data_IF_483066456182
#
_entry.id   IF_483066456182
#
_cell.length_a   1.000
_cell.length_b   1.000
_cell.length_c   1.000
_cell.angle_alpha   90.00
_cell.angle_beta   90.00
_cell.angle_gamma   90.00
#
_symmetry.space_group_name_H-M   'P 1'
#
loop_
_entity.id
_entity.type
_entity.pdbx_description
1 polymer ?
#
# COMPACT_ATOMS: atom_id res chain seq x y z
N UNK A 1 55.63 -20.36 37.99
CA UNK A 1 57.04 -20.11 37.98
C UNK A 1 57.74 -21.24 37.11
N UNK A 2 59.01 -20.71 36.56
CA UNK A 2 59.51 -21.70 35.31
C UNK A 2 59.13 -21.16 33.99
N UNK A 3 60.41 -20.67 33.73
CA UNK A 3 61.77 -20.09 32.72
C UNK A 3 60.80 -20.77 31.05
N UNK A 4 61.06 -20.42 29.97
CA UNK A 4 61.78 -20.91 29.10
C UNK A 4 62.24 -19.49 28.07
N UNK A 5 63.03 -18.69 27.80
CA UNK A 5 64.40 -18.97 27.43
C UNK A 5 64.14 -19.48 25.85
N UNK A 6 64.44 -18.59 24.83
CA UNK A 6 65.04 -18.96 23.57
C UNK A 6 65.27 -17.87 23.33
N UNK A 7 67.32 -17.28 22.94
CA UNK A 7 68.16 -16.65 22.51
C UNK A 7 68.33 -17.56 21.24
N UNK A 8 68.18 -16.60 19.80
CA UNK A 8 69.39 -16.66 19.08
C UNK A 8 69.41 -15.00 18.47
N UNK A 9 70.68 -14.62 18.34
CA UNK A 9 70.77 -13.47 17.79
C UNK A 9 71.74 -14.05 16.12
N UNK A 10 71.65 -12.90 15.69
CA UNK A 10 72.44 -12.29 14.09
C UNK A 10 72.33 -10.79 13.76
N UNK A 11 73.12 -10.27 14.24
CA UNK A 11 74.33 -9.72 13.53
C UNK A 11 73.73 -8.44 12.50
N UNK A 12 74.20 -7.40 12.78
CA UNK A 12 74.30 -6.31 11.82
C UNK A 12 74.96 -6.69 10.01
N UNK A 13 73.71 -5.84 9.78
CA UNK A 13 74.58 -4.62 7.98
C UNK A 13 73.59 -3.68 8.49
N UNK A 14 74.81 -2.86 8.51
CA UNK A 14 74.10 -0.68 8.64
C UNK A 14 73.93 -0.99 6.47
N UNK A 15 73.16 -0.20 6.31
CA UNK A 15 72.80 0.70 4.83
C UNK A 15 71.63 1.68 5.77
N UNK A 16 72.98 2.76 5.80
CA UNK A 16 72.83 4.24 5.92
C UNK A 16 72.11 4.76 4.47
N UNK A 17 71.00 4.56 3.93
CA UNK A 17 70.43 5.35 2.72
C UNK A 17 69.67 6.57 3.19
N UNK A 18 70.51 7.71 2.99
CA UNK A 18 69.96 8.90 2.91
C UNK A 18 69.02 9.15 1.84
N UNK A 19 67.88 8.44 1.64
CA UNK A 19 66.91 8.85 0.85
C UNK A 19 66.89 10.12 1.25
N UNK A 20 66.87 11.30 0.38
CA UNK A 20 65.78 12.40 0.30
C UNK A 20 64.41 12.53 0.68
N UNK A 21 64.26 12.33 1.48
CA UNK A 21 62.67 12.47 2.31
C UNK A 21 62.78 13.79 1.53
N UNK A 22 61.45 13.99 0.37
CA UNK A 22 60.75 14.50 -0.29
C UNK A 22 59.79 14.38 0.87
N UNK A 23 59.62 15.71 1.42
CA UNK A 23 58.35 16.07 2.47
C UNK A 23 57.07 15.79 1.75
N UNK A 24 56.31 15.07 1.63
CA UNK A 24 55.28 13.95 1.20
C UNK A 24 54.26 15.49 1.63
N UNK A 25 53.78 16.32 1.03
CA UNK A 25 53.06 16.86 1.39
C UNK A 25 51.56 16.29 1.40
N UNK A 26 51.18 15.86 3.06
CA UNK A 26 50.35 15.24 3.26
C UNK A 26 49.18 16.13 3.45
N UNK A 27 48.70 16.04 2.09
CA UNK A 27 47.32 16.40 1.05
C UNK A 27 46.65 16.41 2.16
N UNK A 28 46.09 17.42 3.28
CA UNK A 28 45.01 17.24 4.56
C UNK A 28 44.03 17.33 3.72
N UNK A 29 43.64 15.93 3.15
CA UNK A 29 41.86 15.73 2.36
C UNK A 29 41.14 16.23 3.65
N UNK A 30 40.76 17.44 3.79
CA UNK A 30 39.43 17.84 4.84
C UNK A 30 38.39 17.20 4.20
N UNK A 31 38.04 16.23 4.62
CA UNK A 31 36.45 15.65 4.44
C UNK A 31 35.85 16.72 4.96
N UNK A 32 35.00 17.27 3.97
CA UNK A 32 33.90 18.78 4.69
C UNK A 32 32.91 17.71 4.28
N UNK A 33 32.63 16.91 5.41
CA UNK A 33 30.86 16.47 5.55
C UNK A 33 30.02 17.29 4.92
N UNK A 34 29.48 17.06 3.31
CA UNK A 34 28.57 18.19 3.09
C UNK A 34 27.27 17.26 3.30
N UNK A 35 26.51 18.03 4.16
CA UNK A 35 25.16 17.34 4.70
C UNK A 35 24.41 16.89 3.28
N UNK A 36 24.05 15.71 3.39
CA UNK A 36 23.48 14.77 1.67
C UNK A 36 21.93 15.58 1.69
N UNK A 37 21.47 16.50 0.61
CA UNK A 37 20.78 17.17 0.42
C UNK A 37 19.71 16.10 -0.46
N UNK A 38 18.41 15.31 0.40
CA UNK A 38 17.48 14.21 0.03
C UNK A 38 16.59 15.30 -1.08
N UNK A 39 16.48 14.76 -1.62
CA UNK A 39 15.35 15.11 -2.72
C UNK A 39 13.60 14.90 -2.55
N UNK A 40 13.53 14.11 -1.40
CA UNK A 40 12.29 13.90 -0.82
C UNK A 40 12.08 15.05 0.77
N UNK A 41 11.43 15.75 1.28
CA UNK A 41 11.13 16.21 2.54
C UNK A 41 10.17 15.64 3.46
N UNK A 42 10.63 15.18 4.49
CA UNK A 42 9.47 14.83 5.83
C UNK A 42 8.21 15.67 6.06
N UNK A 43 7.69 15.09 6.49
CA UNK A 43 6.61 16.25 6.50
C UNK A 43 6.60 16.16 8.49
N UNK A 44 7.12 17.09 8.87
CA UNK A 44 7.57 17.42 10.31
C UNK A 44 6.84 16.84 11.54
N UNK A 45 5.38 16.70 10.62
CA UNK A 45 3.83 16.89 11.83
C UNK A 45 3.89 15.60 12.77
N UNK A 46 4.74 14.71 12.04
CA UNK A 46 4.64 13.07 12.20
C UNK A 46 5.46 12.86 13.54
N UNK A 47 4.97 12.15 15.02
CA UNK A 47 5.99 11.81 15.29
C UNK A 47 5.90 10.64 16.28
N UNK A 48 7.00 9.88 16.66
CA UNK A 48 6.32 8.65 17.14
C UNK A 48 5.70 7.17 16.71
N UNK A 49 4.63 7.04 16.35
CA UNK A 49 4.05 5.39 15.82
C UNK A 49 2.83 6.09 15.13
N UNK A 50 3.25 7.48 15.17
CA UNK A 50 2.27 8.18 14.14
C UNK A 50 3.06 8.87 12.89
N UNK A 51 4.31 8.14 12.75
CA UNK A 51 5.38 7.92 11.35
C UNK A 51 5.21 6.64 10.76
N UNK A 52 4.59 5.65 11.67
CA UNK A 52 4.09 4.66 11.15
C UNK A 52 2.62 4.62 10.02
N UNK A 53 2.71 5.14 8.79
CA UNK A 53 1.50 5.08 8.12
C UNK A 53 1.34 3.79 6.97
N UNK A 54 -0.20 2.98 7.43
CA UNK A 54 -0.10 1.69 7.02
C UNK A 54 -1.12 2.04 6.13
N UNK A 55 -1.60 2.69 5.75
CA UNK A 55 -2.94 3.61 4.53
C UNK A 55 -3.00 4.25 4.50
N UNK A 56 -3.02 4.97 2.94
CA UNK A 56 -3.90 6.48 2.84
C UNK A 56 -4.82 6.42 2.17
N UNK A 57 -5.11 7.32 1.87
CA UNK A 57 -6.66 7.93 0.53
C UNK A 57 -6.55 9.53 0.54
N UNK A 58 -7.67 10.14 -0.24
CA UNK A 58 -7.19 11.36 -0.43
C UNK A 58 -9.39 11.67 -0.68
N UNK A 59 -9.40 13.19 -0.35
CA UNK A 59 -10.67 13.56 -0.97
C UNK A 59 -10.60 14.36 -2.09
N UNK A 60 -9.23 14.41 -2.52
CA UNK A 60 -8.96 15.71 -3.42
C UNK A 60 -8.42 17.15 -2.52
N UNK A 61 -8.82 17.20 -1.35
CA UNK A 61 -8.54 18.66 -0.57
C UNK A 61 -7.72 18.06 1.04
N UNK A 62 -8.20 17.05 1.34
CA UNK A 62 -7.44 16.33 2.65
C UNK A 62 -6.79 15.01 2.02
N UNK A 63 -5.35 14.89 2.56
CA UNK A 63 -4.61 13.70 2.70
C UNK A 63 -5.53 12.98 3.90
N UNK A 64 -5.87 11.68 4.06
CA UNK A 64 -5.92 10.92 5.17
C UNK A 64 -5.08 9.77 5.48
N UNK A 65 -4.40 9.63 6.80
CA UNK A 65 -3.52 8.72 7.01
C UNK A 65 -4.03 7.40 8.14
N UNK A 66 -3.26 6.06 7.87
CA UNK A 66 -4.31 5.30 9.12
C UNK A 66 -2.84 5.18 9.57
N UNK A 67 -2.70 5.04 10.82
CA UNK A 67 -1.55 5.38 11.65
C UNK A 67 -1.93 3.65 13.06
N UNK A 68 -0.91 2.93 13.31
CA UNK A 68 -1.22 1.97 14.56
C UNK A 68 -2.43 3.17 15.75
N UNK A 69 -3.68 2.36 15.79
CA UNK A 69 -4.31 2.74 17.11
C UNK A 69 -4.78 4.53 16.62
N UNK A 70 -4.55 5.08 15.60
CA UNK A 70 -4.82 6.28 14.82
C UNK A 70 -5.57 6.92 13.83
N UNK A 71 -6.00 7.59 13.15
CA UNK A 71 -6.56 7.88 12.22
C UNK A 71 -5.95 9.76 12.13
N UNK A 72 -5.65 9.95 10.69
CA UNK A 72 -5.16 11.40 10.79
C UNK A 72 -5.64 12.06 9.38
N UNK A 73 -6.24 13.21 9.29
CA UNK A 73 -6.32 14.05 8.36
C UNK A 73 -5.24 15.27 8.42
N UNK A 74 -5.04 15.30 6.97
CA UNK A 74 -3.80 16.23 6.52
C UNK A 74 -3.77 17.11 5.49
N UNK A 75 -4.55 18.30 5.73
CA UNK A 75 -4.71 19.30 4.87
C UNK A 75 -3.90 20.15 3.59
N UNK A 76 -2.17 19.67 4.22
CA UNK A 76 -1.15 20.17 3.10
C UNK A 76 -1.11 22.04 3.23
N UNK A 77 -2.09 22.62 4.60
CA UNK A 77 -1.89 24.15 4.33
C UNK A 77 -0.60 24.76 4.95
N UNK A 78 -0.06 23.95 5.83
CA UNK A 78 1.01 24.28 6.70
C UNK A 78 1.63 22.88 7.19
N UNK A 79 3.20 22.88 7.43
CA UNK A 79 3.80 21.67 8.09
C UNK A 79 3.11 21.51 9.42
N UNK A 80 2.84 22.57 10.18
CA UNK A 80 2.67 22.32 11.53
C UNK A 80 1.33 22.53 12.05
N UNK A 81 0.64 23.08 11.45
CA UNK A 81 -0.88 23.09 11.60
C UNK A 81 -1.78 21.92 10.57
N UNK A 82 -1.13 21.45 10.01
CA UNK A 82 -1.74 20.71 8.62
C UNK A 82 -3.12 19.44 9.15
N UNK A 83 -2.38 18.87 10.40
CA UNK A 83 -2.31 17.95 10.32
C UNK A 83 -3.60 17.90 12.21
N UNK A 84 -4.13 16.87 11.32
CA UNK A 84 -5.37 16.34 13.07
C UNK A 84 -5.49 15.11 13.31
N UNK A 85 -5.15 14.52 14.20
CA UNK A 85 -4.72 13.35 14.65
C UNK A 85 -5.82 12.56 15.18
N UNK A 86 -6.40 11.38 15.42
CA UNK A 86 -7.59 11.40 16.35
C UNK A 86 -7.27 9.61 17.08
N UNK A 87 -6.96 9.47 18.10
CA UNK A 87 -7.10 8.20 18.91
C UNK A 87 -8.32 7.82 18.68
N UNK A 88 -8.62 6.71 18.79
CA UNK A 88 -9.99 5.88 18.59
C UNK A 88 -9.83 3.85 18.81
N UNK A 89 -10.64 3.80 18.15
CA UNK A 89 -10.62 1.93 18.51
C UNK A 89 -9.79 1.88 16.94
N UNK A 90 -8.93 2.74 16.37
CA UNK A 90 -8.64 2.13 15.22
C UNK A 90 -7.66 1.12 15.44
N UNK A 91 -7.57 0.01 14.16
CA UNK A 91 -6.63 -1.28 14.63
C UNK A 91 -5.44 -0.53 14.52
N UNK A 92 -4.77 -1.25 15.37
CA UNK A 92 -3.37 -0.98 16.05
C UNK A 92 -2.29 -2.72 15.05
N UNK A 93 -3.04 -3.15 14.61
CA UNK A 93 -2.95 -4.51 14.13
C UNK A 93 -1.66 -3.64 12.45
N UNK A 94 -0.53 -4.24 12.77
CA UNK A 94 0.05 -3.28 11.24
C UNK A 94 -0.54 -4.31 9.99
N UNK A 95 -1.06 -5.32 10.01
CA UNK A 95 -1.17 -6.16 8.71
C UNK A 95 -3.05 -6.02 8.72
N UNK A 96 -3.51 -5.24 9.35
CA UNK A 96 -4.90 -4.48 8.59
C UNK A 96 -4.85 -3.03 8.56
N UNK A 97 -4.78 -3.15 7.26
CA UNK A 97 -4.96 -1.99 6.06
C UNK A 97 -6.75 -1.15 5.60
N UNK A 98 -6.86 -0.22 5.97
CA UNK A 98 -7.90 0.12 5.99
C UNK A 98 -8.56 0.35 4.66
N UNK A 99 -9.25 0.44 4.09
CA UNK A 99 -9.72 1.18 2.89
C UNK A 99 -10.16 2.23 3.10
N UNK A 100 -9.66 3.78 2.39
CA UNK A 100 -9.85 4.79 2.89
C UNK A 100 -10.61 5.18 1.68
N UNK A 101 -11.44 5.42 1.34
CA UNK A 101 -12.08 6.22 -0.22
C UNK A 101 -12.23 7.57 -0.01
N UNK A 102 -12.95 8.14 -0.93
CA UNK A 102 -13.16 10.10 -0.64
C UNK A 102 -13.87 10.41 0.14
N UNK A 103 -14.75 9.48 0.57
CA UNK A 103 -15.45 10.52 1.28
C UNK A 103 -15.84 9.72 3.20
N UNK A 104 -15.45 8.41 2.90
CA UNK A 104 -15.41 7.76 3.91
C UNK A 104 -14.69 6.58 4.17
N UNK A 105 -14.21 6.15 5.22
CA UNK A 105 -13.55 4.74 5.74
C UNK A 105 -14.08 3.84 6.36
N UNK A 106 -13.68 2.67 6.24
CA UNK A 106 -14.35 1.16 7.09
C UNK A 106 -12.99 0.50 7.90
N UNK A 107 -13.50 0.16 8.92
CA UNK A 107 -13.29 -0.78 9.84
C UNK A 107 -13.03 -1.89 10.61
N UNK A 108 -13.01 -3.06 10.77
CA UNK A 108 -13.25 -4.08 11.48
C UNK A 108 -12.98 -3.30 13.23
N UNK A 109 -13.93 -3.27 13.74
CA UNK A 109 -13.92 -2.96 15.46
C UNK A 109 -13.47 -3.74 16.31
N UNK A 110 -14.35 -5.02 16.14
CA UNK A 110 -14.23 -6.14 16.34
C UNK A 110 -13.91 -7.20 15.41
N UNK A 111 -13.86 -8.70 15.83
CA UNK A 111 -14.18 -9.65 14.80
C UNK A 111 -16.05 -9.52 14.10
N UNK A 112 -16.23 -9.26 14.47
CA UNK A 112 -18.27 -9.61 13.83
C UNK A 112 -18.52 -7.89 14.18
N UNK A 113 -17.82 -7.03 14.41
CA UNK A 113 -17.89 -5.59 14.19
C UNK A 113 -17.25 -4.41 13.58
N UNK A 114 -18.04 -4.07 12.26
CA UNK A 114 -17.64 -3.17 11.19
C UNK A 114 -18.14 -1.59 11.35
N UNK A 115 -17.40 -0.85 11.81
CA UNK A 115 -17.17 0.85 11.45
C UNK A 115 -17.49 1.59 10.15
N UNK A 116 -18.20 2.21 10.31
CA UNK A 116 -18.13 2.81 8.43
C UNK A 116 -18.29 4.43 8.92
N UNK A 117 -17.23 4.87 8.50
CA UNK A 117 -17.10 7.09 9.34
C UNK A 117 -16.75 7.78 8.23
N UNK A 118 -17.32 8.98 8.16
CA UNK A 118 -16.74 9.90 7.45
C UNK A 118 -15.69 9.91 7.97
N UNK A 119 -14.72 10.61 6.45
CA UNK A 119 -13.01 11.10 7.14
C UNK A 119 -13.10 12.13 7.36
N UNK A 120 -13.94 12.41 7.82
CA UNK A 120 -13.66 14.02 8.37
C UNK A 120 -14.37 14.28 9.79
N UNK A 121 -14.70 13.02 9.94
CA UNK A 121 -15.77 12.87 11.62
C UNK A 121 -15.38 11.76 12.16
N UNK A 122 -14.46 11.28 12.32
CA UNK A 122 -14.01 10.14 12.63
C UNK A 122 -14.46 9.40 13.95
N UNK A 123 -14.77 10.07 14.88
CA UNK A 123 -15.13 9.66 16.29
C UNK A 123 -16.83 10.10 16.11
N UNK A 124 -17.45 10.70 15.89
CA UNK A 124 -18.57 11.09 15.52
C UNK A 124 -19.49 10.35 14.27
N UNK A 125 -20.62 10.31 14.87
CA UNK A 125 -22.04 9.65 13.75
C UNK A 125 -21.19 8.39 13.03
N UNK A 126 -20.56 7.26 13.92
CA UNK A 126 -20.49 6.11 13.33
C UNK A 126 -21.33 5.54 13.04
N UNK A 127 -21.57 4.75 12.21
CA UNK A 127 -22.66 3.46 11.93
C UNK A 127 -21.65 2.05 11.77
N UNK A 128 -22.44 1.57 13.29
CA UNK A 128 -21.92 0.29 13.49
C UNK A 128 -22.66 -1.30 12.89
N UNK A 129 -21.83 -1.56 12.01
CA UNK A 129 -22.46 -3.07 11.50
C UNK A 129 -21.91 -4.51 11.87
N UNK A 130 -23.30 -4.67 13.01
CA UNK A 130 -23.23 -6.25 13.42
C UNK A 130 -23.25 -7.47 12.33
N UNK A 131 -22.20 -7.88 12.41
CA UNK A 131 -21.88 -9.70 10.96
C UNK A 131 -22.96 -10.13 11.48
N UNK A 132 -22.64 -10.61 12.94
CA UNK A 132 -23.72 -11.97 13.30
C UNK A 132 -25.39 -11.59 13.28
N UNK A 133 -25.63 -10.68 13.28
CA UNK A 133 -26.91 -10.17 13.02
C UNK A 133 -27.45 -10.39 11.34
N UNK A 134 -26.45 -10.14 10.81
CA UNK A 134 -26.50 -9.86 9.45
C UNK A 134 -26.55 -11.02 9.08
N UNK A 135 -25.68 -12.17 9.25
CA UNK A 135 -25.50 -13.74 9.04
C UNK A 135 -25.17 -14.61 9.90
N UNK A 136 -25.76 -14.95 10.88
CA UNK A 136 -25.89 -15.96 12.36
C UNK A 136 -24.57 -16.85 11.70
N UNK A 137 -24.20 -17.36 10.44
CA UNK A 137 -22.74 -18.67 10.63
C UNK A 137 -22.10 -17.58 10.64
N UNK A 138 -21.79 -16.56 10.40
CA UNK A 138 -20.28 -15.24 10.11
C UNK A 138 -19.71 -15.85 11.39
N UNK A 139 -18.40 -15.97 11.05
CA UNK A 139 -16.90 -16.09 12.23
C UNK A 139 -16.55 -14.66 12.83
N UNK A 140 -16.19 -13.82 11.57
CA UNK A 140 -15.23 -12.88 11.67
C UNK A 140 -15.05 -12.11 10.34
N UNK A 141 -15.16 -10.60 10.68
CA UNK A 141 -13.98 -10.44 8.94
C UNK A 141 -12.67 -10.50 8.48
N UNK A 142 -12.34 -11.14 7.43
CA UNK A 142 -11.62 -11.44 6.80
C UNK A 142 -10.05 -10.72 6.58
N UNK A 143 -9.95 -10.16 7.38
CA UNK A 143 -8.54 -9.35 7.65
C UNK A 143 -7.35 -9.61 6.72
N UNK A 144 -7.13 -11.04 6.59
CA UNK A 144 -5.75 -12.00 6.34
C UNK A 144 -5.76 -11.92 4.94
N UNK A 145 -5.51 -10.80 3.73
CA UNK A 145 -5.93 -10.69 2.96
C UNK A 145 -3.81 -10.19 2.47
N UNK A 146 -3.57 -11.05 1.47
CA UNK A 146 -1.95 -11.10 0.51
C UNK A 146 -0.98 -10.03 1.79
N UNK A 147 -0.10 -9.66 2.13
CA UNK A 147 0.30 -9.06 2.72
C UNK A 147 0.94 -7.48 1.75
N UNK A 148 0.79 -6.45 2.32
CA UNK A 148 -0.01 -5.20 1.34
C UNK A 148 -1.35 -4.71 0.73
N UNK A 149 -2.01 -5.79 0.60
CA UNK A 149 -2.92 -5.32 0.30
C UNK A 149 -3.98 -4.94 1.52
N UNK A 150 -5.11 -3.78 1.11
CA UNK A 150 -6.11 -3.32 1.78
C UNK A 150 -7.20 -4.88 2.22
N UNK A 151 -7.81 -4.69 3.67
CA UNK A 151 -8.62 -6.16 3.65
C UNK A 151 -9.40 -5.95 2.88
N UNK A 152 -10.58 -4.77 2.96
CA UNK A 152 -11.61 -4.46 1.99
C UNK A 152 -11.58 -3.52 1.15
N UNK A 153 -12.45 -3.14 0.01
CA UNK A 153 -12.42 -1.84 -0.86
C UNK A 153 -13.65 -0.95 -0.83
N UNK A 154 -13.31 0.17 -1.16
CA UNK A 154 -14.72 1.28 -1.52
C UNK A 154 -14.05 1.94 -3.19
N UNK A 155 -15.43 1.69 -3.60
CA UNK A 155 -15.58 2.45 -4.87
C UNK A 155 -15.25 3.80 -4.80
N UNK A 156 -15.41 4.71 -5.92
CA UNK A 156 -15.86 5.86 -6.13
C UNK A 156 -17.07 6.06 -5.57
N UNK A 157 -18.03 5.55 -6.22
CA UNK A 157 -19.43 5.72 -6.06
C UNK A 157 -20.27 4.76 -4.43
N UNK A 158 -19.22 5.05 -3.53
CA UNK A 158 -19.48 4.38 -2.26
C UNK A 158 -19.85 3.40 -2.02
N UNK A 159 -19.41 2.46 -2.67
CA UNK A 159 -19.40 0.86 -2.76
C UNK A 159 -18.40 0.44 -1.44
N UNK A 160 -18.74 -0.18 -0.69
CA UNK A 160 -17.64 -0.87 0.19
C UNK A 160 -17.88 -2.78 0.19
N UNK A 161 -16.61 -3.20 -0.28
CA UNK A 161 -16.75 -4.63 -0.55
C UNK A 161 -16.17 -5.59 0.70
N UNK A 162 -16.14 -6.03 1.86
CA UNK A 162 -15.82 -6.83 2.57
C UNK A 162 -15.62 -7.97 3.22
N UNK A 163 -14.72 -9.02 2.88
CA UNK A 163 -14.57 -10.24 2.96
C UNK A 163 -15.41 -10.90 4.53
N UNK A 164 -15.75 -11.82 4.62
CA UNK A 164 -15.92 -12.90 6.17
C UNK A 164 -15.85 -13.79 5.69
N UNK A 165 -15.66 -14.74 6.98
CA UNK A 165 -15.30 -16.22 7.46
C UNK A 165 -16.69 -16.45 7.92
N UNK A 166 -16.75 -17.72 7.38
CA UNK A 166 -18.18 -18.20 7.83
C UNK A 166 -18.18 -19.91 8.39
N UNK A 167 -19.30 -20.32 8.65
CA UNK A 167 -18.96 -21.75 9.79
C UNK A 167 -19.63 -22.62 8.44
N UNK A 168 -20.31 -22.53 7.89
CA UNK A 168 -21.09 -23.19 6.47
C UNK A 168 -20.32 -24.15 6.03
N UNK A 169 -20.92 -25.45 5.65
CA UNK A 169 -20.45 -26.63 5.30
C UNK A 169 -19.68 -26.81 4.24
N UNK A 170 -20.38 -25.92 3.36
CA UNK A 170 -19.94 -26.23 1.74
C UNK A 170 -18.93 -24.57 1.72
N UNK A 171 -18.71 -23.93 2.44
CA UNK A 171 -17.48 -23.14 2.95
C UNK A 171 -16.92 -22.17 1.48
N UNK A 172 -18.11 -21.68 1.31
CA UNK A 172 -19.01 -20.50 0.47
C UNK A 172 -18.07 -19.23 0.77
N UNK A 173 -17.35 -18.79 -0.12
CA UNK A 173 -16.65 -17.02 0.20
C UNK A 173 -17.74 -15.61 0.39
N UNK A 174 -17.85 -15.55 1.16
CA UNK A 174 -18.66 -14.75 1.77
C UNK A 174 -18.28 -13.29 1.97
N UNK A 175 -19.17 -12.50 1.06
CA UNK A 175 -18.98 -11.11 1.33
C UNK A 175 -19.78 -10.13 2.06
N UNK A 176 -19.66 -8.74 2.49
CA UNK A 176 -20.73 -7.95 3.27
C UNK A 176 -20.14 -6.61 1.65
N UNK A 177 -21.32 -6.74 1.07
CA UNK A 177 -21.92 -5.44 0.23
C UNK A 177 -22.54 -4.67 0.57
N UNK A 178 -21.73 -2.87 0.83
CA UNK A 178 -22.84 -1.90 1.22
C UNK A 178 -22.31 -0.91 0.66
N UNK A 179 -24.16 -0.36 0.16
CA UNK A 179 -23.97 0.85 -0.40
C UNK A 179 -23.88 2.40 0.92
N UNK A 180 -23.09 2.74 1.03
CA UNK A 180 -23.20 3.96 1.85
C UNK A 180 -23.26 5.46 1.53
N UNK A 181 -23.91 6.12 1.91
CA UNK A 181 -24.43 7.45 1.88
C UNK A 181 -24.02 8.29 2.94
N UNK A 182 -22.51 9.00 2.70
CA UNK A 182 -22.16 9.12 3.56
C UNK A 182 -22.94 10.23 4.53
N UNK A 183 -23.47 10.90 4.18
CA UNK A 183 -24.20 12.49 4.81
C UNK A 183 -23.58 13.47 5.00
N UNK A 184 -24.22 14.55 5.54
CA UNK A 184 -23.44 15.67 5.38
C UNK A 184 -22.74 15.95 6.68
N UNK A 185 -21.64 16.87 7.17
CA UNK A 185 -20.99 17.35 7.66
C UNK A 185 -21.77 17.74 9.37
N UNK A 186 -21.68 17.12 10.42
CA UNK A 186 -22.43 17.62 11.37
C UNK A 186 -23.87 16.72 11.37
N UNK A 187 -24.18 15.94 10.31
CA UNK A 187 -25.64 15.16 10.21
C UNK A 187 -25.41 14.03 10.79
N UNK A 188 -26.31 13.24 10.59
CA UNK A 188 -26.80 11.64 11.23
C UNK A 188 -25.51 10.60 10.96
N UNK A 189 -25.67 9.87 11.24
CA UNK A 189 -24.55 8.59 10.81
C UNK A 189 -24.51 8.29 9.40
N UNK A 190 -23.88 7.97 8.82
CA UNK A 190 -23.78 7.05 7.54
C UNK A 190 -25.15 6.52 7.05
N UNK A 191 -25.91 6.48 6.21
CA UNK A 191 -26.70 5.16 5.73
C UNK A 191 -26.12 4.03 4.75
N UNK A 192 -26.62 2.85 5.61
CA UNK A 192 -26.06 1.86 5.26
C UNK A 192 -27.07 0.88 4.65
N UNK A 193 -26.77 0.57 3.46
CA UNK A 193 -27.57 -0.79 3.20
C UNK A 193 -26.95 -1.72 2.84
N UNK A 194 -27.00 -3.04 3.23
CA UNK A 194 -26.37 -4.04 2.77
C UNK A 194 -26.99 -4.75 2.31
N UNK A 195 -26.02 -5.93 1.32
CA UNK A 195 -26.05 -7.31 0.87
C UNK A 195 -25.28 -8.00 1.13
N UNK A 196 -25.26 -9.47 1.15
CA UNK A 196 -24.47 -10.42 1.49
C UNK A 196 -24.26 -11.31 -0.22
N UNK A 197 -23.09 -11.00 -0.75
CA UNK A 197 -22.77 -11.69 -1.76
C UNK A 197 -21.87 -13.21 -1.49
N UNK A 198 -22.45 -14.43 -2.04
CA UNK A 198 -21.80 -15.61 -2.04
C UNK A 198 -21.20 -16.16 -3.39
N UNK A 199 -19.96 -16.65 -2.92
CA UNK A 199 -19.76 -17.13 -4.00
C UNK A 199 -18.81 -18.80 -3.60
N UNK A 200 -20.02 -19.60 -4.78
CA UNK A 200 -19.48 -21.44 -4.44
C UNK A 200 -18.03 -21.55 -4.62
N UNK A 201 -17.93 -21.97 -3.19
CA UNK A 201 -16.32 -22.34 -3.81
C UNK A 201 -15.90 -23.61 -4.70
N UNK A 202 -15.85 -23.59 -5.77
CA UNK A 202 -15.02 -24.79 -6.82
C UNK A 202 -14.14 -25.56 -6.42
N UNK A 203 -13.09 -25.42 -5.47
CA UNK A 203 -12.09 -25.70 -5.63
C UNK A 203 -11.68 -25.84 -3.73
N UNK A 204 -11.72 -26.92 -3.04
CA UNK A 204 -11.33 -27.39 -1.90
C UNK A 204 -9.85 -26.90 -1.27
N UNK A 205 -9.00 -27.26 -2.44
CA UNK A 205 -7.65 -27.07 -1.74
C UNK A 205 -6.85 -25.59 -2.69
N UNK A 206 -6.62 -24.70 -1.48
CA UNK A 206 -5.87 -23.43 -1.69
C UNK A 206 -6.58 -22.45 -1.76
N UNK A 207 -8.19 -22.26 -1.69
CA UNK A 207 -9.06 -20.99 -2.10
C UNK A 207 -9.01 -20.15 -1.35
N UNK A 208 -8.68 -18.90 -1.16
CA UNK A 208 -8.77 -17.91 -0.16
C UNK A 208 -8.80 -16.68 -0.48
N UNK A 209 -9.47 -15.56 -0.30
CA UNK A 209 -9.45 -14.32 -0.82
C UNK A 209 -8.03 -13.81 -0.59
N UNK A 210 -7.10 -13.96 -1.64
CA UNK A 210 -6.01 -13.83 -2.08
C UNK A 210 -5.99 -11.79 -2.49
N UNK A 211 -6.64 -11.27 -2.92
CA UNK A 211 -6.29 -9.87 -3.36
C UNK A 211 -8.36 -9.24 -3.43
N UNK A 212 -8.49 -8.40 -3.43
CA UNK A 212 -9.57 -7.56 -3.88
C UNK A 212 -9.07 -5.74 -3.82
N UNK A 213 -9.58 -5.11 -5.23
CA UNK A 213 -9.49 -4.13 -5.06
C UNK A 213 -10.85 -3.72 -5.77
N UNK A 214 -11.15 -1.89 -5.93
CA UNK A 214 -12.17 -1.43 -6.63
C UNK A 214 -11.78 -0.75 -7.91
N UNK A 215 -12.79 -1.30 -8.83
CA UNK A 215 -12.28 -0.39 -9.88
C UNK A 215 -13.88 0.02 -10.91
N UNK A 216 -13.45 1.34 -10.73
CA UNK A 216 -14.78 2.59 -10.92
C UNK A 216 -15.35 1.84 -10.22
N UNK A 217 -16.66 1.76 -10.44
CA UNK A 217 -18.08 1.35 -9.95
C UNK A 217 -18.48 -0.47 -9.71
N UNK A 218 -16.93 -1.12 -9.97
CA UNK A 218 -17.32 -2.66 -9.11
C UNK A 218 -15.97 -2.91 -8.83
N UNK A 219 -15.92 -4.46 -8.21
CA UNK A 219 -14.53 -4.59 -7.62
C UNK A 219 -14.38 -6.26 -8.37
N UNK A 220 -12.85 -6.25 -8.28
CA UNK A 220 -12.41 -7.73 -9.02
C UNK A 220 -11.96 -8.26 -7.37
N UNK A 221 -12.25 -9.67 -7.38
CA UNK A 221 -11.66 -10.39 -5.78
C UNK A 221 -10.83 -11.33 -6.87
N UNK A 222 -9.97 -11.72 -6.56
CA UNK A 222 -8.75 -13.37 -6.84
C UNK A 222 -9.17 -14.02 -5.43
N UNK A 223 -9.75 -15.05 -5.74
CA UNK A 223 -10.12 -16.04 -4.77
C UNK A 223 -8.60 -17.39 -4.92
N UNK A 224 -7.80 -17.00 -5.03
CA UNK A 224 -6.27 -18.16 -5.27
C UNK A 224 -7.12 -18.95 -6.55
N UNK A 225 -6.58 -20.15 -5.99
CA UNK A 225 -7.29 -21.45 -7.12
C UNK A 225 -9.15 -21.32 -7.42
N UNK A 226 -9.72 -20.79 -6.80
CA UNK A 226 -10.77 -20.21 -7.44
C UNK A 226 -11.09 -19.25 -8.45
N UNK A 227 -9.86 -18.64 -8.81
CA UNK A 227 -10.36 -17.64 -9.93
C UNK A 227 -10.00 -16.25 -9.34
N UNK A 228 -10.81 -15.11 -10.47
CA UNK A 228 -11.31 -14.03 -10.49
C UNK A 228 -12.79 -13.77 -10.73
N UNK A 229 -12.81 -12.77 -9.71
CA UNK A 229 -14.34 -12.77 -9.71
C UNK A 229 -14.61 -10.96 -10.03
N UNK A 230 -15.83 -10.56 -10.33
CA UNK A 230 -16.33 -9.21 -10.99
C UNK A 230 -17.46 -9.32 -10.21
N UNK A 231 -17.36 -8.32 -8.88
CA UNK A 231 -18.84 -8.41 -8.28
C UNK A 231 -19.12 -6.62 -8.56
N UNK A 232 -20.45 -6.72 -8.85
CA UNK A 232 -21.03 -5.48 -9.09
C UNK A 232 -22.17 -5.02 -8.34
N UNK A 233 -22.14 -3.19 -7.85
CA UNK A 233 -22.60 -2.69 -7.00
C UNK A 233 -24.11 -3.36 -6.52
N UNK A 234 -25.13 -4.16 -7.39
CA UNK A 234 -26.11 -4.38 -7.41
C UNK A 234 -25.87 -6.08 -6.94
N UNK A 235 -24.70 -6.54 -6.54
CA UNK A 235 -24.35 -7.81 -5.51
C UNK A 235 -24.38 -9.16 -6.69
N UNK A 236 -24.49 -8.51 -8.08
CA UNK A 236 -24.41 -9.57 -8.99
C UNK A 236 -22.82 -10.00 -9.25
N UNK A 237 -22.25 -11.25 -9.55
CA UNK A 237 -21.01 -11.75 -9.61
C UNK A 237 -21.18 -12.14 -10.86
N UNK A 238 -19.41 -12.83 -11.41
CA UNK A 238 -19.28 -13.86 -12.16
C UNK A 238 -17.86 -14.09 -12.32
N UNK A 239 -17.02 -14.88 -12.20
CA UNK A 239 -16.22 -15.65 -12.31
C UNK A 239 -15.75 -15.48 -14.14
N UNK A 240 -14.31 -14.51 -14.09
CA UNK A 240 -14.01 -13.40 -15.11
C UNK A 240 -12.40 -13.72 -16.01
N UNK A 241 -11.91 -15.15 -14.95
CA UNK A 241 -10.52 -15.87 -15.38
C UNK A 241 -10.44 -16.96 -14.35
N UNK A 242 -10.05 -18.04 -15.00
CA UNK A 242 -9.65 -19.24 -13.88
C UNK A 242 -8.69 -18.68 -12.89
N UNK A 243 -8.19 -20.00 -12.26
CA UNK A 243 -7.57 -20.17 -11.19
C UNK A 243 -6.27 -19.40 -11.19
N UNK A 244 -5.86 -18.15 -10.60
CA UNK A 244 -5.03 -17.62 -10.62
C UNK A 244 -4.37 -16.90 -9.25
N UNK A 245 -2.81 -16.54 -9.00
CA UNK A 245 -1.98 -15.96 -7.97
C UNK A 245 -1.87 -14.44 -8.43
N UNK A 246 -3.33 -13.61 -8.29
CA UNK A 246 -3.11 -12.28 -8.25
C UNK A 246 -2.86 -11.50 -7.19
N UNK A 247 -1.66 -10.29 -7.55
CA UNK A 247 -1.18 -10.24 -5.80
C UNK A 247 -1.30 -8.03 -6.05
N UNK A 248 -1.94 -7.66 -7.14
CA UNK A 248 -2.54 -6.39 -7.63
C UNK A 248 -3.57 -6.51 -8.73
N UNK A 249 -4.74 -5.96 -8.34
CA UNK A 249 -5.54 -5.10 -9.78
C UNK A 249 -5.27 -3.39 -9.36
N UNK A 250 -5.11 -3.35 -10.78
CA UNK A 250 -5.37 -1.67 -10.97
C UNK A 250 -5.83 -1.07 -12.09
N UNK A 251 -6.37 -0.18 -12.46
CA UNK A 251 -6.90 0.74 -13.71
C UNK A 251 -5.45 1.65 -14.23
N UNK A 252 -5.56 1.70 -15.50
CA UNK A 252 -4.46 2.73 -16.11
C UNK A 252 -4.98 2.71 -17.51
N UNK A 253 -5.41 4.30 -17.55
CA UNK A 253 -6.08 4.90 -18.78
C UNK A 253 -7.77 3.85 -19.02
N UNK A 254 -7.66 3.24 -20.38
CA UNK A 254 -8.85 1.92 -20.46
C UNK A 254 -8.61 0.99 -20.07
N UNK A 255 -7.34 0.37 -19.86
CA UNK A 255 -7.02 -1.17 -19.36
C UNK A 255 -7.16 -1.29 -18.00
N UNK A 256 -7.47 -2.53 -17.74
CA UNK A 256 -7.43 -2.89 -15.87
C UNK A 256 -6.26 -4.39 -16.51
N UNK A 257 -5.38 -3.94 -15.36
CA UNK A 257 -4.03 -4.94 -15.37
C UNK A 257 -4.30 -5.63 -13.88
N UNK A 258 -3.44 -6.48 -13.57
CA UNK A 258 -3.37 -7.84 -12.85
C UNK A 258 -2.48 -8.60 -13.19
N UNK A 259 -1.34 -8.23 -12.73
CA UNK A 259 0.13 -8.96 -12.33
C UNK A 259 0.01 -10.41 -11.86
N UNK A 260 0.51 -11.49 -12.29
CA UNK A 260 0.42 -12.42 -12.00
C UNK A 260 1.47 -13.37 -11.31
N UNK A 261 1.52 -14.51 -10.14
CA UNK A 261 3.07 -14.91 -10.02
C UNK A 261 3.84 -15.50 -11.47
N UNK A 262 4.77 -15.85 -11.39
CA UNK A 262 5.94 -16.33 -12.40
C UNK A 262 5.45 -15.33 -13.42
N UNK A 263 5.92 -14.04 -13.56
CA UNK A 263 6.07 -12.80 -14.63
C UNK A 263 5.74 -13.31 -15.34
N UNK A 264 4.24 -13.26 -15.33
CA UNK A 264 2.86 -12.99 -16.51
C UNK A 264 2.02 -11.58 -15.91
N UNK A 265 0.85 -11.52 -16.89
CA UNK A 265 0.28 -10.05 -16.25
C UNK A 265 -0.87 -10.87 -17.41
N UNK A 266 -1.92 -10.13 -16.32
CA UNK A 266 -3.43 -10.49 -17.36
C UNK A 266 -3.68 -8.42 -17.47
N UNK A 267 -4.20 -8.83 -18.85
CA UNK A 267 -4.73 -7.06 -19.44
C UNK A 267 -6.26 -7.55 -19.58
N UNK A 268 -6.99 -6.69 -19.23
CA UNK A 268 -8.00 -6.33 -19.93
C UNK A 268 -8.73 -4.87 -20.39
N UNK A 269 -9.32 -4.83 -21.60
CA UNK A 269 -9.60 -3.76 -22.23
C UNK A 269 -11.43 -3.39 -22.05
N UNK A 270 -11.78 -4.32 -21.39
CA UNK A 270 -13.63 -4.35 -21.18
C UNK A 270 -13.97 -4.48 -19.83
N UNK A 271 -13.27 -3.46 -19.27
CA UNK A 271 -13.40 -3.69 -18.08
C UNK A 271 -13.72 -4.31 -16.78
N UNK A 272 -12.77 -5.51 -17.11
CA UNK A 272 -12.17 -7.15 -16.43
C UNK A 272 -13.65 -8.23 -16.99
N UNK A 273 -13.98 -7.68 -18.01
CA UNK A 273 -14.71 -8.79 -18.36
C UNK A 273 -14.19 -9.78 -19.09
N UNK A 274 -13.03 -9.69 -20.08
CA UNK A 274 -12.11 -10.46 -20.60
C UNK A 274 -10.60 -10.57 -20.39
N UNK A 275 -9.91 -11.46 -20.36
CA UNK A 275 -8.29 -11.02 -19.88
C UNK A 275 -7.43 -11.91 -20.96
N UNK A 276 -6.70 -10.82 -21.10
CA UNK A 276 -5.57 -11.87 -22.23
C UNK A 276 -4.51 -12.04 -21.33
N UNK A 277 -3.97 -12.67 -21.19
CA UNK A 277 -2.54 -13.36 -20.68
C UNK A 277 -1.16 -12.83 -21.68
N UNK A 278 -0.24 -12.29 -20.83
CA UNK A 278 1.47 -11.77 -21.38
C UNK A 278 2.13 -12.39 -20.53
N UNK A 279 3.49 -13.15 -20.86
CA UNK A 279 4.47 -13.34 -20.10
C UNK A 279 5.79 -12.46 -20.17
N UNK A 280 6.90 -12.59 -19.49
CA UNK A 280 8.08 -11.91 -19.83
C UNK A 280 7.80 -10.21 -18.61
N UNK A 281 7.00 -10.26 -17.89
CA UNK A 281 7.24 -8.95 -17.05
C UNK A 281 8.56 -9.46 -16.05
N UNK A 282 9.11 -8.25 -15.06
CA UNK A 282 9.73 -8.21 -13.98
C UNK A 282 9.10 -8.91 -12.85
N UNK A 283 9.53 -9.86 -12.14
CA UNK A 283 9.35 -10.46 -11.10
C UNK A 283 8.72 -9.73 -10.10
N UNK A 284 9.58 -8.18 -9.39
CA UNK A 284 9.38 -7.03 -9.16
C UNK A 284 8.10 -6.60 -9.30
N UNK A 285 7.05 -6.29 -10.73
CA UNK A 285 6.25 -6.17 -10.83
C UNK A 285 4.91 -7.00 -10.33
N UNK A 286 4.91 -8.25 -10.30
CA UNK A 286 4.16 -8.96 -9.63
C UNK A 286 3.85 -8.24 -7.93
N UNK A 287 4.85 -7.90 -7.47
CA UNK A 287 5.37 -7.78 -6.02
C UNK A 287 4.83 -6.24 -5.76
N UNK A 288 4.74 -5.60 -6.84
CA UNK A 288 4.49 -4.18 -6.64
C UNK A 288 3.46 -3.55 -6.65
N UNK A 289 3.47 -2.34 -5.92
CA UNK A 289 1.98 -1.57 -5.65
C UNK A 289 2.15 -0.51 -6.74
N UNK A 290 0.75 -0.11 -7.48
CA UNK A 290 0.45 0.40 -8.32
C UNK A 290 -0.31 1.70 -8.21
N UNK A 291 -0.14 2.96 -8.27
CA UNK A 291 -0.93 4.47 -7.81
C UNK A 291 -0.71 5.25 -9.35
N UNK A 292 -1.75 5.47 -10.09
CA UNK A 292 -1.76 6.56 -10.58
C UNK A 292 -1.78 8.20 -9.97
N UNK A 293 -0.75 9.02 -10.51
CA UNK A 293 -0.24 9.90 -10.37
C UNK A 293 -0.37 11.31 -11.66
N UNK A 294 -1.30 11.96 -11.46
CA UNK A 294 -1.66 12.46 -12.25
C UNK A 294 -1.70 11.67 -13.71
N UNK A 295 -0.65 12.16 -14.65
CA UNK A 295 -1.00 10.99 -15.94
C UNK A 295 0.04 10.23 -16.08
N UNK A 296 0.88 9.68 -15.26
CA UNK A 296 1.72 8.73 -15.20
C UNK A 296 1.35 7.80 -13.92
N UNK A 297 1.42 6.21 -13.88
CA UNK A 297 1.33 5.15 -13.57
C UNK A 297 2.86 4.82 -12.85
N UNK A 298 2.50 4.95 -11.44
CA UNK A 298 3.76 4.77 -10.59
C UNK A 298 4.14 3.20 -9.50
N UNK A 299 5.09 2.72 -10.20
CA UNK A 299 5.32 1.51 -9.73
C UNK A 299 6.15 1.47 -8.02
N UNK A 300 5.62 0.78 -7.10
CA UNK A 300 6.21 0.46 -6.06
C UNK A 300 6.73 -0.87 -5.92
N UNK A 301 7.97 -0.67 -5.69
CA UNK A 301 8.28 -2.06 -5.08
C UNK A 301 9.48 -2.28 -3.90
N UNK A 302 9.44 -2.59 -2.64
CA UNK A 302 9.96 -2.00 -1.26
C UNK A 302 9.71 -0.34 -1.42
N UNK A 303 11.32 0.07 -1.32
CA UNK A 303 11.24 1.88 -1.43
C UNK A 303 11.93 1.65 -3.05
N UNK A 304 11.77 0.88 -3.57
CA UNK A 304 11.85 1.61 -5.26
C UNK A 304 10.80 2.21 -5.69
N UNK A 305 10.97 3.07 -6.74
CA UNK A 305 10.11 4.05 -7.14
C UNK A 305 9.93 4.24 -8.77
N UNK A 306 9.31 3.67 -9.72
CA UNK A 306 9.53 3.78 -11.17
C UNK A 306 8.49 4.10 -11.39
N UNK A 307 8.35 4.84 -13.04
CA UNK A 307 7.34 5.14 -13.97
C UNK A 307 6.98 4.11 -14.85
N UNK A 308 5.69 3.68 -15.25
CA UNK A 308 5.51 2.47 -15.91
C UNK A 308 4.77 2.88 -17.25
N UNK A 309 5.22 2.67 -18.48
CA UNK A 309 4.41 2.59 -19.16
C UNK A 309 3.86 1.22 -20.07
N UNK A 310 3.13 0.87 -20.40
CA UNK A 310 2.64 -0.51 -21.01
C UNK A 310 2.47 -0.14 -22.54
N UNK A 311 2.92 -0.90 -23.54
CA UNK A 311 2.47 -0.79 -24.99
C UNK A 311 2.31 -2.46 -25.20
N UNK A 312 1.01 -3.14 -25.23
CA UNK A 312 0.36 -3.83 -25.06
C UNK A 312 1.55 -5.19 -24.09
N UNK A 313 1.65 -5.80 -24.69
CA UNK A 313 2.73 -6.82 -23.67
C UNK A 313 3.92 -6.13 -23.29
N UNK A 314 5.12 -5.20 -24.06
CA UNK A 314 5.76 -4.68 -23.50
C UNK A 314 5.65 -3.37 -22.68
N UNK A 315 6.55 -2.92 -21.78
CA UNK A 315 6.83 -2.25 -20.95
C UNK A 315 7.29 -1.22 -21.33
N UNK A 316 7.44 -0.05 -20.87
CA UNK A 316 8.82 0.80 -20.36
C UNK A 316 9.14 1.34 -19.02
N UNK A 317 9.96 1.08 -18.41
CA UNK A 317 10.05 1.64 -16.58
C UNK A 317 11.61 2.88 -17.16
N UNK A 318 10.93 3.67 -15.64
CA UNK A 318 11.77 4.65 -15.66
C UNK A 318 12.48 4.93 -14.25
N UNK A 319 13.37 4.59 -13.38
CA UNK A 319 13.37 4.58 -12.19
C UNK A 319 13.10 6.31 -11.38
N UNK A 320 12.60 6.28 -10.69
CA UNK A 320 12.46 7.77 -9.61
C UNK A 320 13.51 7.95 -9.33
N UNK A 321 13.92 8.98 -8.77
CA UNK A 321 14.86 9.32 -7.27
C UNK A 321 14.01 8.72 -5.86
N UNK A 322 14.80 8.21 -5.30
CA UNK A 322 14.26 7.68 -4.02
C UNK A 322 15.32 7.96 -3.03
N UNK A 323 15.92 8.78 -2.65
CA UNK A 323 16.89 9.51 -2.00
C UNK A 323 16.08 9.71 -0.32
N UNK A 324 16.22 10.08 0.62
CA UNK A 324 15.11 10.35 1.70
C UNK A 324 14.21 9.23 2.05
N UNK A 325 14.06 8.37 0.95
CA UNK A 325 13.01 7.00 1.14
C UNK A 325 13.64 6.04 1.40
N UNK A 326 14.69 5.71 1.73
CA UNK A 326 15.41 3.93 1.90
C UNK A 326 15.58 3.68 3.29
N UNK A 327 14.89 2.53 2.86
CA UNK A 327 14.98 1.72 4.44
C UNK A 327 13.40 1.64 4.57
N UNK A 328 12.34 2.53 4.20
CA UNK A 328 10.94 2.05 4.26
C UNK A 328 10.36 1.72 3.62
N UNK A 329 9.45 0.76 3.89
CA UNK A 329 8.04 0.48 3.08
C UNK A 329 7.12 1.26 2.71
N UNK A 330 6.85 1.65 1.47
CA UNK A 330 6.20 2.81 0.53
C UNK A 330 4.59 1.70 0.79
N UNK A 331 3.72 2.69 1.59
CA UNK A 331 2.36 1.84 1.85
C UNK A 331 1.16 2.54 1.03
N UNK A 332 1.60 4.01 0.97
CA UNK A 332 0.35 4.73 -0.34
C UNK A 332 1.02 5.78 -1.12
N UNK A 333 0.49 5.99 -1.93
CA UNK A 333 1.21 7.29 -2.80
C UNK A 333 -0.04 8.41 -3.16
N UNK A 334 -0.23 9.42 -2.67
CA UNK A 334 -1.53 10.49 -2.79
C UNK A 334 -0.76 11.34 -3.35
N UNK A 335 -1.70 12.12 -4.60
CA UNK A 335 -1.78 13.87 -5.04
C UNK A 335 -2.38 14.47 -4.15
N UNK A 336 -1.76 15.92 -3.97
CA UNK A 336 -3.17 16.65 -3.05
C UNK A 336 -2.28 18.23 -3.65
N UNK A 337 -2.98 19.01 -4.23
CA UNK A 337 -2.49 20.52 -4.84
C UNK A 337 -0.94 20.52 -5.80
N UNK A 338 -0.94 19.85 -6.42
CA UNK A 338 0.54 19.89 -7.23
C UNK A 338 1.51 18.94 -6.10
N UNK A 339 1.62 18.45 -4.90
CA UNK A 339 2.48 17.48 -4.49
C UNK A 339 2.23 16.40 -4.30
N UNK A 340 3.03 15.93 -4.91
CA UNK A 340 3.13 13.95 -4.30
C UNK A 340 3.30 13.50 -3.03
N UNK A 341 2.75 13.03 -2.31
CA UNK A 341 2.89 12.56 -0.69
C UNK A 341 3.20 10.87 -1.09
N UNK A 342 4.05 10.53 -0.51
CA UNK A 342 4.18 9.30 0.16
C UNK A 342 4.16 8.78 1.19
N UNK A 343 3.50 8.42 1.66
CA UNK A 343 3.47 7.60 2.90
C UNK A 343 4.11 6.02 3.26
N UNK A 344 4.60 6.72 4.31
CA UNK A 344 6.11 4.86 4.51
C UNK A 344 5.70 4.23 5.74
N UNK A 345 6.26 3.36 5.80
CA UNK A 345 6.57 2.83 7.51
C UNK A 345 7.22 3.61 8.57
N UNK A 346 7.57 5.00 8.21
CA UNK A 346 8.99 5.57 8.42
C UNK A 346 8.63 7.17 8.32
N UNK A 347 7.46 7.23 7.84
CA UNK A 347 6.94 8.96 7.63
C UNK A 347 5.91 8.68 6.35
N UNK A 348 5.86 10.62 6.33
CA UNK A 348 5.37 10.80 5.42
C UNK A 348 6.20 11.68 4.93
N UNK A 349 6.37 11.45 3.09
CA UNK A 349 7.68 12.26 2.44
C UNK A 349 6.90 13.60 1.12
N UNK A 350 7.06 14.37 0.94
CA UNK A 350 6.48 15.22 0.19
C UNK A 350 7.27 15.64 -0.68
N UNK A 351 6.84 15.79 -2.27
CA UNK A 351 7.90 16.13 -3.13
C UNK A 351 6.72 17.09 -4.55
N UNK A 352 7.01 18.45 -4.85
CA UNK A 352 6.32 18.83 -5.53
C UNK A 352 6.01 18.33 -6.89
N UNK A 353 4.98 18.35 -7.49
CA UNK A 353 5.12 17.19 -8.81
C UNK A 353 5.56 17.07 -9.81
N UNK A 354 6.20 18.42 -10.11
CA UNK A 354 6.97 19.16 -11.27
C UNK A 354 8.77 18.70 -11.10
N UNK A 355 8.78 18.42 -9.99
CA UNK A 355 10.42 17.42 -9.78
C UNK A 355 9.86 16.15 -9.30
N UNK A 356 8.79 15.78 -9.41
CA UNK A 356 8.63 13.97 -8.48
C UNK A 356 8.94 13.13 -9.68
N UNK A 357 8.94 13.50 -11.02
CA UNK A 357 9.24 12.88 -11.78
C UNK A 357 10.94 12.91 -12.69
N UNK A 358 11.51 13.77 -11.81
CA UNK A 358 13.05 13.63 -12.05
C UNK A 358 13.98 12.18 -12.02
N UNK A 359 14.64 11.96 -12.91
CA UNK A 359 15.72 10.68 -13.08
C UNK A 359 16.70 10.84 -11.77
N UNK A 360 16.66 9.30 -11.37
CA UNK A 360 17.91 8.83 -10.74
C UNK A 360 19.26 9.24 -11.49
N UNK A 361 20.27 10.17 -11.04
CA UNK A 361 21.25 9.99 -12.15
C UNK A 361 21.77 8.24 -12.70
#
# INVERSE_FOLDING_TARGET
MRHSRFFFGFLLFGGAVFGSCKKEVETQIEIKEVEKQSSWAEVPSLFGLARVIMSSGTDGQNLYLQQPGLFSQFTGRSQRNGLTTTAGRYPADVRVRLPIGPSFFAYPDTDTSLVIARNREQLNNLFYFNLRQFDPAATRFNTQVFSLSKCMAITPTNYLLAPYDNKRADRAFTFVLAAVAPGALGGPAPVVTTRQVTIPRINSSGAYVRNLEAIDDYFLVNLASNGIYKIKADGTFRQVYGPAAVDAFYKWGNTVYAPIEYNEILTSTDNGENWLKSTGTPLDFTLANYYPVHDSLVGVYGSKLYTLRWNGPRYTLRTLKNDGLERATITGIEYLRGTVYVATTNGLFARPVKSFFETKP
#
